data_IF_923446656562
#
_entry.id   IF_923446656562
#
_cell.length_a   1.000
_cell.length_b   1.000
_cell.length_c   1.000
_cell.angle_alpha   90.00
_cell.angle_beta   90.00
_cell.angle_gamma   90.00
#
_symmetry.space_group_name_H-M   'P 1'
#
loop_
_entity.id
_entity.type
_entity.pdbx_description
1 polymer ?
#
# COMPACT_ATOMS: atom_id res chain seq x y z
N UNK A 1 28.33 21.36 2.87
CA UNK A 1 26.78 20.71 1.75
C UNK A 1 26.40 21.61 1.19
N UNK A 2 26.23 21.21 -0.42
CA UNK A 2 25.44 22.22 -1.16
C UNK A 2 24.21 22.38 -1.22
N UNK A 3 23.12 23.66 -1.52
CA UNK A 3 21.98 23.42 -1.26
C UNK A 3 21.11 22.97 -1.60
N UNK A 4 21.69 21.87 -2.43
CA UNK A 4 20.47 20.60 -3.40
C UNK A 4 20.76 19.66 -2.25
N UNK A 5 21.64 19.28 -1.65
CA UNK A 5 21.73 18.02 -0.51
C UNK A 5 20.83 18.49 0.77
N UNK A 6 21.01 20.17 1.15
CA UNK A 6 20.06 20.27 2.05
C UNK A 6 18.54 20.30 1.61
N UNK A 7 18.03 20.91 0.67
CA UNK A 7 16.81 20.61 0.13
C UNK A 7 16.38 19.07 -0.21
N UNK A 8 17.08 18.16 -0.78
CA UNK A 8 17.02 16.64 -0.56
C UNK A 8 16.86 16.15 1.18
N UNK A 9 17.77 16.30 1.46
CA UNK A 9 17.15 15.98 3.10
C UNK A 9 16.47 16.49 3.83
N UNK A 10 15.74 17.78 3.64
CA UNK A 10 14.64 18.37 4.30
C UNK A 10 13.60 17.09 3.74
N UNK A 11 13.50 17.59 2.52
CA UNK A 11 12.24 17.18 1.15
C UNK A 11 12.11 14.92 1.93
N UNK A 12 13.11 14.57 2.41
CA UNK A 12 13.28 12.86 2.72
C UNK A 12 12.80 13.56 4.35
N UNK A 13 13.40 13.54 5.24
CA UNK A 13 12.38 13.96 6.53
C UNK A 13 11.05 14.51 6.54
N UNK A 14 11.15 15.43 5.58
CA UNK A 14 9.39 15.55 5.61
C UNK A 14 8.68 14.35 4.86
N UNK A 15 8.75 13.67 3.52
CA UNK A 15 8.51 12.38 3.49
C UNK A 15 7.99 11.28 4.61
N UNK A 16 9.10 11.48 5.40
CA UNK A 16 9.41 10.54 6.36
C UNK A 16 8.41 10.54 7.51
N UNK A 17 7.84 11.86 7.81
CA UNK A 17 6.90 12.60 8.83
C UNK A 17 5.51 12.51 8.10
N UNK A 18 5.34 12.36 6.62
CA UNK A 18 3.94 12.44 6.16
C UNK A 18 3.67 11.10 6.20
N UNK A 19 4.73 9.89 5.62
CA UNK A 19 3.99 8.68 5.92
C UNK A 19 3.82 8.38 7.23
N UNK A 20 4.49 8.75 7.88
CA UNK A 20 4.17 8.23 9.56
C UNK A 20 3.10 8.64 9.93
N UNK A 21 2.53 9.70 9.93
CA UNK A 21 0.89 10.37 9.96
C UNK A 21 -0.08 9.69 9.42
N UNK A 22 0.35 8.86 8.47
CA UNK A 22 -0.55 8.46 7.69
C UNK A 22 -0.82 6.57 7.88
N UNK A 23 0.19 6.62 8.21
CA UNK A 23 0.76 5.32 8.70
C UNK A 23 -0.47 4.77 10.12
N UNK A 24 0.09 6.04 10.63
CA UNK A 24 -0.70 5.57 12.45
C UNK A 24 -2.25 5.78 11.97
N UNK A 25 -2.72 6.85 11.28
CA UNK A 25 -3.94 6.85 10.27
C UNK A 25 -4.42 5.20 9.50
N UNK A 26 -3.76 4.84 8.99
CA UNK A 26 -4.43 3.60 8.79
C UNK A 26 -4.15 2.39 9.73
N UNK A 27 -3.39 2.15 10.81
CA UNK A 27 -3.73 1.36 11.80
C UNK A 27 -4.42 1.78 12.51
N UNK A 28 -4.98 3.21 12.97
CA UNK A 28 -6.54 3.54 13.56
C UNK A 28 -7.69 3.32 13.13
N UNK A 29 -7.66 2.96 11.49
CA UNK A 29 -8.44 2.29 10.67
C UNK A 29 -9.81 3.68 9.94
N UNK A 30 -8.36 4.87 10.08
CA UNK A 30 -9.21 6.45 9.37
C UNK A 30 -8.13 6.59 7.92
N UNK A 31 -8.51 5.55 6.93
CA UNK A 31 -8.15 5.52 5.92
C UNK A 31 -8.10 6.94 5.20
N UNK A 32 -9.57 7.99 5.06
CA UNK A 32 -9.22 9.22 4.55
C UNK A 32 -8.30 9.71 5.35
N UNK A 33 -8.12 10.36 6.63
CA UNK A 33 -6.96 10.94 6.93
C UNK A 33 -5.70 10.54 6.67
N UNK A 34 -5.31 9.37 6.27
CA UNK A 34 -3.99 9.10 5.20
C UNK A 34 -4.07 9.83 3.83
N UNK A 35 -4.88 9.74 3.42
CA UNK A 35 -5.12 10.39 1.70
C UNK A 35 -4.02 11.53 1.51
N UNK A 36 -4.15 12.99 2.32
CA UNK A 36 -4.09 13.78 2.53
C UNK A 36 -2.08 13.98 2.40
N UNK A 37 -1.53 13.14 3.33
CA UNK A 37 -0.49 13.18 4.22
C UNK A 37 -0.03 12.55 2.96
N UNK A 38 -0.41 11.10 2.33
CA UNK A 38 0.12 10.35 1.44
C UNK A 38 0.19 10.99 0.23
N UNK A 39 -0.96 11.77 -0.47
CA UNK A 39 -0.21 12.65 -1.31
C UNK A 39 0.34 13.30 -1.64
N UNK A 40 0.66 14.01 -0.13
CA UNK A 40 1.80 14.67 -0.46
C UNK A 40 3.84 14.60 0.19
N UNK A 41 3.15 13.46 0.10
CA UNK A 41 4.30 12.56 0.70
C UNK A 41 4.93 12.21 -0.89
N UNK A 42 4.02 11.54 -1.33
CA UNK A 42 4.36 11.16 -3.51
C UNK A 42 4.81 12.55 -3.89
N UNK A 43 4.43 13.37 -3.98
CA UNK A 43 5.09 14.36 -4.35
C UNK A 43 6.29 15.21 -3.70
N UNK A 44 6.90 14.76 -2.99
CA UNK A 44 7.91 14.81 -2.31
C UNK A 44 9.16 14.15 -3.06
N UNK A 45 8.93 12.67 -2.86
CA UNK A 45 9.58 11.45 -3.68
C UNK A 45 8.57 10.33 -3.14
N UNK A 46 8.66 9.90 -4.68
CA UNK A 46 7.90 8.58 -5.52
C UNK A 46 8.89 7.08 -4.64
N UNK A 47 8.41 6.58 -3.94
CA UNK A 47 9.07 5.23 -3.41
C UNK A 47 7.97 4.37 -2.91
N UNK A 48 8.18 3.25 -2.99
CA UNK A 48 7.36 1.88 -2.38
C UNK A 48 6.44 1.76 -1.42
N UNK A 49 6.94 2.35 -0.34
CA UNK A 49 6.15 2.60 0.94
C UNK A 49 4.80 4.03 0.76
N UNK A 50 5.20 4.73 0.23
CA UNK A 50 4.44 6.00 -0.32
C UNK A 50 3.67 5.20 -0.82
N UNK A 51 3.57 4.82 -2.16
CA UNK A 51 2.95 3.93 -3.11
C UNK A 51 1.98 2.92 -2.34
N UNK A 52 2.35 2.24 -1.49
CA UNK A 52 1.35 0.91 -0.95
C UNK A 52 0.55 1.56 0.12
N UNK A 53 1.24 2.61 0.57
CA UNK A 53 -0.04 3.41 1.70
C UNK A 53 -1.12 4.01 1.44
N UNK A 54 -0.44 4.50 0.16
CA UNK A 54 -1.85 5.64 -0.79
C UNK A 54 -2.48 4.49 -1.29
N UNK A 55 -1.88 3.16 -1.84
CA UNK A 55 -3.21 1.86 -2.02
C UNK A 55 -3.76 1.31 -1.09
N UNK A 56 -3.32 1.33 0.09
CA UNK A 56 -4.32 0.85 0.88
C UNK A 56 -5.29 1.93 1.52
N UNK A 57 -4.60 3.04 1.38
CA UNK A 57 -6.18 3.94 2.05
C UNK A 57 -6.82 4.52 0.81
N UNK A 58 -6.41 4.83 -0.89
CA UNK A 58 -7.46 4.69 -1.92
C UNK A 58 -8.96 3.50 -1.13
N UNK A 59 -8.18 2.08 -1.46
CA UNK A 59 -9.12 1.41 -1.32
C UNK A 59 -10.40 0.83 0.19
N UNK A 60 -9.29 1.42 1.30
CA UNK A 60 -10.20 1.49 2.42
C UNK A 60 -10.82 2.54 2.27
N UNK A 61 -10.50 3.98 2.05
CA UNK A 61 -11.52 5.22 2.33
C UNK A 61 -12.69 4.95 1.35
N UNK A 62 -12.77 4.81 -0.13
CA UNK A 62 -13.36 4.46 -0.81
C UNK A 62 -13.32 3.00 -1.92
N UNK A 63 -13.82 1.96 -2.20
CA UNK A 63 -13.43 0.99 -2.97
C UNK A 63 -14.03 1.66 -4.87
N UNK A 64 -14.74 2.39 -4.49
CA UNK A 64 -14.77 2.72 -5.96
C UNK A 64 -13.13 2.99 -6.34
N UNK A 65 -12.76 3.71 -5.89
CA UNK A 65 -11.26 3.72 -6.31
C UNK A 65 -10.09 2.34 -6.41
N UNK A 66 -10.69 1.52 -6.22
CA UNK A 66 -9.55 0.27 -6.36
C UNK A 66 -9.10 -0.19 -7.45
N UNK A 67 -9.34 0.51 -8.87
CA UNK A 67 -8.61 0.57 -10.11
C UNK A 67 -7.70 1.54 -9.90
N UNK A 68 -7.29 3.05 -9.52
CA UNK A 68 -6.50 4.05 -8.94
C UNK A 68 -5.42 3.52 -7.84
N UNK A 69 -6.22 2.83 -6.80
CA UNK A 69 -5.44 1.74 -5.86
C UNK A 69 -4.36 0.64 -6.64
N UNK A 70 -4.81 -0.02 -7.48
CA UNK A 70 -4.51 -1.06 -8.49
C UNK A 70 -2.72 -0.59 -9.03
N UNK A 71 -2.83 0.81 -9.52
CA UNK A 71 -2.05 1.39 -10.42
C UNK A 71 -1.17 1.20 -9.22
N UNK A 72 -1.07 2.16 -8.48
CA UNK A 72 -0.40 2.47 -7.44
C UNK A 72 0.79 1.35 -6.93
N UNK A 73 -0.48 0.07 -6.56
CA UNK A 73 0.26 -1.14 -5.96
C UNK A 73 0.93 -1.80 -6.76
N UNK A 74 0.86 -1.61 -8.13
CA UNK A 74 1.45 -2.74 -9.46
C UNK A 74 3.15 -1.41 -9.13
N UNK A 75 2.85 0.00 -9.41
CA UNK A 75 3.85 0.70 -9.49
C UNK A 75 5.00 0.44 -8.45
N UNK A 76 4.54 0.25 -6.67
CA UNK A 76 5.09 -0.19 -5.63
C UNK A 76 5.94 -1.71 -5.90
N UNK A 77 5.11 -2.50 -6.45
CA UNK A 77 5.81 -3.70 -6.81
C UNK A 77 6.90 -4.14 -7.85
N UNK A 78 6.53 -2.71 -8.63
CA UNK A 78 7.95 -2.72 -10.10
C UNK A 78 9.35 -1.92 -8.97
N UNK A 79 8.80 -1.17 -8.27
CA UNK A 79 10.24 -0.77 -7.03
C UNK A 79 10.84 -1.90 -6.51
N UNK A 80 9.72 -2.83 -5.62
CA UNK A 80 10.17 -3.74 -5.11
C UNK A 80 9.42 -5.33 -5.40
N UNK A 81 9.64 -6.03 -6.30
CA UNK A 81 9.06 -7.00 -6.64
C UNK A 81 9.15 -8.07 -5.40
N UNK A 82 8.17 -8.61 -5.44
CA UNK A 82 7.69 -9.52 -4.34
C UNK A 82 8.08 -9.38 -2.89
N UNK A 83 7.94 -8.12 -2.46
CA UNK A 83 7.69 -7.65 -1.27
C UNK A 83 6.46 -7.94 -0.72
N UNK A 84 6.16 -8.55 0.57
CA UNK A 84 4.98 -9.42 0.82
C UNK A 84 3.90 -8.35 1.17
N UNK A 85 3.92 -7.38 1.51
CA UNK A 85 3.10 -6.35 2.16
C UNK A 85 2.21 -5.72 1.08
N UNK A 86 3.21 -5.16 -0.10
CA UNK A 86 1.96 -4.74 -1.50
C UNK A 86 1.72 -6.19 -1.80
N UNK A 87 1.83 -7.33 -2.28
CA UNK A 87 1.21 -8.26 -2.33
C UNK A 87 -0.29 -8.58 -1.41
N UNK A 88 -0.01 -8.43 -0.42
CA UNK A 88 -1.28 -8.43 0.36
C UNK A 88 -2.03 -7.51 0.30
N UNK A 89 -1.42 -6.14 -0.49
CA UNK A 89 -2.55 -4.91 -0.57
C UNK A 89 -2.81 -5.14 -1.74
N UNK A 90 -2.36 -5.86 -2.42
CA UNK A 90 -2.46 -6.36 -4.18
C UNK A 90 -4.04 -6.68 -4.43
N UNK A 91 -3.44 -8.17 -3.60
CA UNK A 91 -4.65 -9.03 -3.20
C UNK A 91 -6.23 -8.42 -2.42
N UNK A 92 -5.97 -7.25 -1.62
CA UNK A 92 -7.28 -6.29 -0.81
C UNK A 92 -8.23 -5.97 -1.96
N UNK A 93 -7.04 -5.48 -2.34
CA UNK A 93 -7.64 -4.40 -3.91
C UNK A 93 -8.20 -5.17 -5.25
N UNK A 94 -7.27 -6.44 -5.15
CA UNK A 94 -8.00 -7.59 -6.65
C UNK A 94 -9.83 -7.85 -6.28
N UNK A 95 -9.58 -7.90 -5.01
CA UNK A 95 -10.97 -8.81 -3.73
C UNK A 95 -11.85 -7.37 -3.97
N UNK A 96 -11.73 -6.52 -4.32
CA UNK A 96 -12.64 -5.01 -4.24
C UNK A 96 -12.98 -4.65 -5.83
N UNK A 97 -11.84 -5.30 -6.68
CA UNK A 97 -12.43 -5.45 -7.71
C UNK A 97 -12.94 -6.71 -8.17
N UNK A 98 -13.56 -7.39 -7.79
CA UNK A 98 -13.75 -8.68 -7.98
C UNK A 98 -13.25 -9.72 -8.83
N UNK A 99 -11.80 -9.47 -8.40
CA UNK A 99 -10.57 -10.37 -9.12
C UNK A 99 -9.96 -11.55 -8.35
N UNK A 100 -10.80 -12.50 -7.92
CA UNK A 100 -10.52 -13.58 -7.05
C UNK A 100 -9.60 -14.38 -7.46
N UNK A 101 -9.14 -14.75 -8.35
CA UNK A 101 -8.36 -15.64 -8.87
C UNK A 101 -6.84 -15.00 -8.96
N UNK A 102 -6.95 -13.24 -9.18
CA UNK A 102 -5.36 -13.47 -9.20
C UNK A 102 -5.22 -12.49 -7.60
N UNK A 103 -6.67 -12.15 -6.50
CA UNK A 103 -5.83 -11.92 -5.36
C UNK A 103 -5.75 -13.14 -4.85
N UNK A 104 -6.17 -14.69 -5.10
CA UNK A 104 -5.65 -16.01 -4.36
C UNK A 104 -3.92 -15.99 -5.19
N UNK A 105 -3.68 -16.10 -5.69
CA UNK A 105 -2.27 -16.13 -6.44
C UNK A 105 -1.44 -15.43 -5.13
N UNK A 106 -1.87 -14.13 -5.38
CA UNK A 106 -0.74 -13.19 -4.88
C UNK A 106 -1.18 -13.79 -2.75
N UNK A 107 -2.06 -14.10 -2.15
CA UNK A 107 -2.13 -14.32 -1.00
C UNK A 107 -1.61 -15.94 -0.68
N UNK A 108 -1.21 -16.44 -2.00
CA UNK A 108 -0.55 -18.02 -2.00
C UNK A 108 1.00 -17.83 -1.78
N UNK A 109 1.32 -16.67 -2.84
CA UNK A 109 2.39 -16.26 -2.77
C UNK A 109 3.10 -15.95 -1.98
N UNK A 110 2.46 -15.02 -0.89
CA UNK A 110 2.68 -14.67 0.52
C UNK A 110 2.64 -15.98 1.65
N UNK A 111 2.15 -16.51 1.66
CA UNK A 111 1.64 -17.47 2.83
C UNK A 111 2.78 -18.62 2.34
N UNK A 112 3.30 -18.86 1.27
CA UNK A 112 4.88 -19.23 0.89
C UNK A 112 5.67 -19.05 1.73
N UNK A 113 5.94 -17.48 1.54
CA UNK A 113 7.22 -16.86 2.09
C UNK A 113 7.13 -16.63 4.02
N UNK A 114 5.59 -16.66 4.53
CA UNK A 114 5.04 -15.66 5.05
C UNK A 114 4.19 -16.47 5.72
N UNK A 115 4.48 -17.60 6.29
CA UNK A 115 2.89 -18.53 6.40
C UNK A 115 2.34 -18.31 7.79
N UNK A 116 2.47 -17.46 8.58
CA UNK A 116 2.07 -16.52 10.29
C UNK A 116 1.20 -15.21 9.61
N UNK A 117 1.46 -14.97 8.33
CA UNK A 117 0.82 -13.76 7.74
C UNK A 117 -0.73 -13.58 8.09
N UNK A 118 -0.98 -13.13 8.97
CA UNK A 118 -2.19 -12.26 9.22
C UNK A 118 -3.31 -12.04 8.52
N UNK A 119 -2.77 -10.78 7.83
CA UNK A 119 -3.64 -10.08 6.53
C UNK A 119 -3.75 -10.87 5.55
N UNK A 120 -2.85 -12.48 4.66
CA UNK A 120 -3.23 -13.08 3.87
C UNK A 120 -3.80 -14.14 4.90
N UNK A 121 -3.73 -14.93 5.81
CA UNK A 121 -4.94 -15.43 6.49
C UNK A 121 -6.36 -14.82 6.10
N UNK A 122 -6.30 -13.31 6.82
CA UNK A 122 -7.94 -12.74 6.44
C UNK A 122 -8.14 -12.91 5.21
N UNK A 123 -7.48 -12.26 4.37
CA UNK A 123 -7.79 -12.55 2.99
C UNK A 123 -8.00 -13.82 2.24
N UNK A 124 -7.54 -14.47 2.58
CA UNK A 124 -7.96 -16.25 2.03
C UNK A 124 -9.11 -16.74 2.47
N UNK A 125 -9.65 -16.17 3.79
CA UNK A 125 -10.72 -16.79 4.30
C UNK A 125 -11.90 -15.68 3.48
N UNK A 126 -11.60 -14.60 2.93
CA UNK A 126 -12.68 -14.01 2.33
C UNK A 126 -12.84 -14.74 1.39
N UNK A 127 -11.67 -15.25 0.15
CA UNK A 127 -11.20 -15.90 -1.14
C UNK A 127 -12.15 -16.96 -0.69
N UNK A 128 -12.76 -17.46 0.02
CA UNK A 128 -12.90 -19.03 0.42
C UNK A 128 -14.27 -19.48 0.70
N UNK A 129 -15.00 -17.83 0.64
CA UNK A 129 -16.45 -17.60 1.10
C UNK A 129 -17.13 -16.83 -0.18
N UNK A 130 -16.61 -17.07 -1.36
CA UNK A 130 -17.34 -16.48 -2.60
C UNK A 130 -17.29 -17.88 -3.38
#
# INVERSE_FOLDING_TARGET
ASRLTRLQATGQKTTFILTSIATYALLADHPEDALAPLEAALALKVDRTVLNNLAVAKVRANPHDAAAALKLAEQALQLAPGYYEILNTRAEILIALGKMEAARADVETVLERHKDSKDAKKLLRILNKQ
#
